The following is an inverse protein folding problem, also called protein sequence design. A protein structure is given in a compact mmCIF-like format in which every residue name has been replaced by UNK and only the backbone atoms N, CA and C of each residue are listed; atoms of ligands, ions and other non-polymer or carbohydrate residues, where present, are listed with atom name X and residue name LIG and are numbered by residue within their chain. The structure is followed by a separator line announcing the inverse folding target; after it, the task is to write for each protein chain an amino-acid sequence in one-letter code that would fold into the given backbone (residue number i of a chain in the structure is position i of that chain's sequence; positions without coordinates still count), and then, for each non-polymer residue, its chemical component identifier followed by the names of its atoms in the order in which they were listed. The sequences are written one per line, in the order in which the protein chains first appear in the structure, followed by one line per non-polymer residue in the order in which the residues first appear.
data_IF_439387344951
#
_entry.id   IF_439387344951
#
_cell.length_a   1.000
_cell.length_b   1.000
_cell.length_c   1.000
_cell.angle_alpha   90.00
_cell.angle_beta   90.00
_cell.angle_gamma   90.00
#
_symmetry.space_group_name_H-M   'P 1'
#
loop_
_entity.id
_entity.type
_entity.pdbx_description
1 polymer ?
#
# COMPACT_ATOMS: atom_id res chain seq x y z
N UNK A 1 -8.51 -22.31 -1.91
CA UNK A 1 -7.07 -21.11 -1.88
C UNK A 1 -7.16 -20.22 -0.60
N UNK A 2 -5.63 -19.91 -0.34
CA UNK A 2 -5.69 -19.34 0.52
C UNK A 2 -5.45 -17.93 0.08
N UNK A 3 -6.11 -16.87 0.89
CA UNK A 3 -6.52 -15.40 0.78
C UNK A 3 -5.18 -14.49 1.24
N UNK A 4 -4.52 -13.73 1.17
CA UNK A 4 -3.56 -13.34 1.78
C UNK A 4 -4.32 -11.54 1.14
N UNK A 5 -4.56 -10.94 2.44
CA UNK A 5 -4.84 -9.33 2.50
C UNK A 5 -3.60 -8.62 2.98
N UNK A 6 -2.63 -8.05 2.04
CA UNK A 6 -1.99 -6.83 2.17
C UNK A 6 -2.46 -5.45 2.20
N UNK A 7 -1.95 -4.71 3.79
CA UNK A 7 -2.63 -3.31 3.82
C UNK A 7 -0.79 -2.61 3.53
N UNK A 8 -1.21 -2.26 2.67
CA UNK A 8 -0.34 -1.17 2.27
C UNK A 8 0.75 -1.39 1.02
N UNK A 9 1.23 -0.53 0.22
CA UNK A 9 1.73 -0.77 -1.26
C UNK A 9 3.11 -0.04 -1.48
N UNK A 10 3.58 0.20 -0.69
CA UNK A 10 5.04 0.96 -1.16
C UNK A 10 5.79 -0.49 -0.43
N UNK A 11 7.44 -0.34 -0.10
CA UNK A 11 8.36 -1.42 0.00
C UNK A 11 7.92 -3.07 0.42
N UNK A 12 8.07 -2.78 1.93
CA UNK A 12 7.27 -3.96 2.58
C UNK A 12 6.29 -5.13 1.70
N UNK A 13 5.12 -3.90 1.41
CA UNK A 13 3.87 -4.42 1.00
C UNK A 13 4.36 -5.01 -0.51
N UNK A 14 4.39 -4.56 -1.28
CA UNK A 14 5.37 -4.90 -2.52
C UNK A 14 6.29 -5.80 -2.54
N UNK A 15 6.96 -6.12 -1.63
CA UNK A 15 7.95 -7.47 -1.14
C UNK A 15 7.03 -8.34 -1.11
N UNK A 16 6.42 -8.33 -0.15
CA UNK A 16 5.76 -9.75 -0.27
C UNK A 16 4.31 -9.71 -1.07
N UNK A 17 3.64 -9.35 -1.82
CA UNK A 17 3.04 -9.69 -2.67
C UNK A 17 3.97 -10.09 -3.72
N UNK A 18 4.89 -9.76 -4.14
CA UNK A 18 5.75 -10.15 -5.84
C UNK A 18 5.91 -12.06 -4.94
N UNK A 19 6.96 -11.60 -3.65
CA UNK A 19 6.80 -12.65 -3.16
C UNK A 19 5.81 -14.03 -3.19
N UNK A 20 4.40 -13.74 -2.82
CA UNK A 20 3.53 -14.13 -2.67
C UNK A 20 3.16 -15.26 -4.32
N UNK A 21 3.01 -14.16 -4.83
CA UNK A 21 2.57 -14.12 -6.79
C UNK A 21 3.15 -14.71 -7.51
N UNK A 22 4.87 -14.50 -7.52
CA UNK A 22 5.30 -15.08 -7.92
C UNK A 22 6.26 -16.52 -6.95
N UNK A 23 5.86 -17.16 -5.96
CA UNK A 23 6.20 -18.46 -5.17
C UNK A 23 4.50 -19.43 -5.10
N UNK A 24 3.85 -18.40 -4.62
CA UNK A 24 2.27 -19.56 -4.40
C UNK A 24 1.52 -18.95 -5.65
N UNK A 25 1.05 -19.64 -6.88
CA UNK A 25 0.04 -19.01 -7.83
C UNK A 25 -0.89 -19.53 -7.23
N UNK A 26 -1.83 -20.23 -6.37
CA UNK A 26 -2.20 -21.05 -5.96
C UNK A 26 -3.62 -19.72 -4.81
N UNK A 27 -2.55 -18.94 -4.58
CA UNK A 27 -3.36 -17.72 -3.71
C UNK A 27 -3.63 -16.53 -4.05
N UNK A 28 -4.62 -16.45 -3.70
CA UNK A 28 -5.28 -15.19 -3.65
C UNK A 28 -4.34 -14.07 -3.00
N UNK A 29 -4.30 -12.72 -3.46
CA UNK A 29 -3.68 -11.81 -3.12
C UNK A 29 -4.39 -10.28 -3.12
N UNK A 30 -4.89 -9.79 -2.25
CA UNK A 30 -5.77 -8.33 -2.20
C UNK A 30 -4.40 -7.57 -1.54
N UNK A 31 -4.47 -6.09 -2.27
CA UNK A 31 -3.54 -5.16 -1.77
C UNK A 31 -4.53 -4.12 -1.33
N UNK A 32 -4.34 -3.41 -0.38
CA UNK A 32 -5.38 -1.93 -0.27
C UNK A 32 -4.34 -1.32 0.41
N UNK A 33 -4.37 0.01 0.34
CA UNK A 33 -3.61 1.39 0.43
C UNK A 33 -4.74 2.81 0.22
N UNK A 34 -4.60 3.34 1.22
CA UNK A 34 -5.20 4.99 1.45
C UNK A 34 -4.25 5.76 0.65
N UNK A 35 -3.14 5.64 -0.02
CA UNK A 35 -2.72 6.47 -1.15
C UNK A 35 -3.67 6.46 -2.71
N UNK A 36 -3.40 6.92 -3.87
CA UNK A 36 -3.20 6.68 -4.59
C UNK A 36 -2.28 6.13 -5.60
N UNK A 37 -1.14 5.88 -5.21
CA UNK A 37 -0.07 5.29 -5.39
C UNK A 37 0.39 4.25 -4.99
N UNK A 38 1.07 3.39 -5.77
CA UNK A 38 2.21 2.35 -4.83
C UNK A 38 3.15 2.54 -5.45
N UNK A 39 4.81 1.96 -4.48
CA UNK A 39 5.40 1.62 -4.91
C UNK A 39 6.65 3.08 -4.90
N UNK A 40 5.87 3.66 -4.18
CA UNK A 40 6.69 5.06 -4.10
C UNK A 40 7.65 4.86 -3.52
N UNK A 41 9.07 5.79 -3.50
CA UNK A 41 10.41 5.65 -3.29
C UNK A 41 10.48 6.62 -2.46
N UNK A 42 10.47 7.05 -1.42
CA UNK A 42 10.44 7.93 -0.39
C UNK A 42 12.42 8.54 -0.56
N UNK A 43 12.90 7.21 -0.29
CA UNK A 43 14.29 7.96 -0.22
C UNK A 43 14.96 8.23 -1.39
N UNK A 44 14.19 8.00 -2.54
CA UNK A 44 14.25 8.98 -3.81
C UNK A 44 14.04 10.56 -3.79
N UNK A 45 13.41 11.00 -2.61
CA UNK A 45 12.54 12.00 -3.23
C UNK A 45 13.93 13.16 -3.05
N UNK A 46 14.84 13.13 -2.32
CA UNK A 46 16.44 14.15 -2.02
C UNK A 46 16.96 14.13 -3.37
N UNK A 47 17.32 13.02 -4.16
CA UNK A 47 17.83 12.65 -5.25
C UNK A 47 16.74 13.98 -6.44
N UNK A 48 15.31 13.46 -6.66
CA UNK A 48 14.85 14.61 -7.15
C UNK A 48 14.91 15.94 -6.58
N UNK A 49 14.80 16.20 -5.61
CA UNK A 49 14.75 17.94 -5.38
C UNK A 49 16.61 18.31 -5.38
N UNK A 50 17.38 17.51 -5.94
CA UNK A 50 18.67 17.41 -6.07
C UNK A 50 18.67 17.69 -7.74
N UNK A 51 18.02 17.68 -7.93
CA UNK A 51 17.49 17.21 -10.03
C UNK A 51 18.65 16.58 -10.54
N UNK A 52 18.72 15.28 -9.94
CA UNK A 52 19.18 13.92 -10.08
C UNK A 52 18.55 13.18 -10.92
N UNK A 53 17.58 13.50 -10.57
CA UNK A 53 16.52 12.93 -11.18
C UNK A 53 15.17 13.65 -11.90
N UNK A 54 15.14 13.52 -12.96
CA UNK A 54 14.63 14.83 -13.81
C UNK A 54 13.05 14.60 -13.65
N UNK A 55 12.35 13.47 -13.15
CA UNK A 55 10.91 13.58 -13.14
C UNK A 55 10.91 12.64 -11.82
N UNK A 56 9.21 12.95 -11.44
CA UNK A 56 9.45 12.62 -10.19
C UNK A 56 8.29 10.91 -10.57
N UNK A 57 8.05 10.77 -11.45
CA UNK A 57 7.37 9.50 -11.79
C UNK A 57 8.40 8.27 -11.70
N UNK A 58 9.75 8.54 -11.79
CA UNK A 58 11.03 8.12 -11.39
C UNK A 58 10.99 7.24 -10.03
N UNK A 59 10.26 7.63 -9.14
CA UNK A 59 10.50 7.47 -7.38
C UNK A 59 9.01 6.49 -7.72
N UNK A 60 8.68 5.74 -8.43
CA UNK A 60 7.67 4.94 -8.54
C UNK A 60 8.23 3.84 -9.52
N UNK A 61 8.60 2.75 -8.55
CA UNK A 61 9.47 0.72 -9.81
C UNK A 61 8.86 0.63 -9.91
N UNK A 62 7.43 -0.01 -9.43
CA UNK A 62 6.35 -0.51 -10.37
C UNK A 62 5.20 -0.13 -10.75
N UNK A 63 4.11 -0.98 -11.08
CA UNK A 63 3.39 -0.39 -11.65
C UNK A 63 1.84 -1.10 -11.27
N UNK A 64 0.44 -0.91 -11.15
CA UNK A 64 -0.37 -1.34 -10.64
C UNK A 64 -0.67 -2.65 -11.32
N UNK A 65 -0.55 -2.31 -12.66
CA UNK A 65 -0.87 -3.60 -13.64
C UNK A 65 0.13 -4.64 -13.97
N UNK A 66 1.47 -4.30 -13.45
CA UNK A 66 2.34 -5.57 -12.96
C UNK A 66 2.12 -6.65 -11.76
N UNK A 67 0.77 -6.19 -10.57
CA UNK A 67 0.33 -7.01 -9.74
C UNK A 67 -0.63 -7.65 -10.51
N UNK A 68 -1.85 -6.98 -11.19
CA UNK A 68 -2.86 -7.13 -11.72
C UNK A 68 -2.80 -8.28 -12.72
N UNK A 69 -1.64 -8.42 -13.68
CA UNK A 69 -1.50 -9.34 -14.58
C UNK A 69 -1.15 -10.87 -13.74
N UNK A 70 -0.26 -10.52 -12.58
CA UNK A 70 0.04 -11.77 -11.87
C UNK A 70 -1.32 -12.46 -11.61
N UNK A 71 -2.53 -11.52 -11.29
CA UNK A 71 -3.62 -12.31 -10.93
C UNK A 71 -4.29 -11.58 -8.75
N UNK A 72 -3.33 -10.31 -9.08
CA UNK A 72 -3.73 -9.35 -7.51
C UNK A 72 -4.39 -8.68 -7.88
N UNK A 73 -6.06 -8.54 -6.73
CA UNK A 73 -6.66 -7.65 -6.42
C UNK A 73 -5.64 -6.03 -5.78
N UNK A 74 -6.14 -4.92 -6.47
CA UNK A 74 -5.43 -4.01 -5.81
C UNK A 74 -6.67 -2.82 -5.71
N UNK A 75 -7.24 -2.31 -4.39
CA UNK A 75 -7.96 -1.04 -3.86
C UNK A 75 -6.90 0.08 -3.45
N UNK A 76 -7.02 0.57 -4.56
CA UNK A 76 -5.92 2.27 -3.70
C UNK A 76 -7.76 3.06 -3.42
N UNK A 77 -6.67 3.83 -3.06
CA UNK A 77 -7.83 5.00 -1.91
C UNK A 77 -8.84 4.71 -0.94
N UNK A 78 -8.53 3.50 -0.45
CA UNK A 78 -8.98 2.69 0.54
C UNK A 78 -8.45 3.01 1.85
N UNK A 79 -9.13 3.13 2.67
CA UNK A 79 -8.14 2.75 4.15
C UNK A 79 -9.24 1.80 5.18
N UNK A 80 -8.05 1.09 5.73
CA UNK A 80 -8.16 0.13 6.56
C UNK A 80 -8.68 0.72 7.90
N UNK A 81 -9.81 1.16 8.63
CA UNK A 81 -10.06 1.35 9.26
C UNK A 81 -10.43 0.35 11.31
N UNK A 82 -10.78 -0.80 11.03
CA UNK A 82 -10.85 -1.65 11.34
C UNK A 82 -10.33 -2.92 11.30
N UNK A 83 -9.43 -3.53 11.84
CA UNK A 83 -9.52 -5.34 12.09
C UNK A 83 -9.88 -6.12 12.90
N UNK A 84 -11.24 -6.96 12.38
CA UNK A 84 -11.75 -8.33 13.36
C UNK A 84 -11.13 -9.12 13.28
N UNK A 85 -10.11 -9.63 14.01
CA UNK A 85 -9.39 -11.04 14.32
C UNK A 85 -9.63 -11.99 14.44
N UNK A 86 -10.91 -12.13 15.12
CA UNK A 86 -11.68 -13.41 15.12
C UNK A 86 -12.36 -13.73 14.19
N UNK A 87 -12.80 -12.54 13.52
CA UNK A 87 -13.41 -12.92 12.36
C UNK A 87 -13.22 -13.27 10.87
N UNK A 88 -11.44 -12.47 11.10
CA UNK A 88 -10.80 -12.80 10.04
C UNK A 88 -11.12 -11.35 9.38
N UNK A 89 -11.60 -10.79 9.36
CA UNK A 89 -12.12 -9.34 8.37
C UNK A 89 -11.31 -8.22 8.35
N UNK A 90 -11.04 -7.08 7.71
CA UNK A 90 -10.66 -5.74 7.21
C UNK A 90 -11.86 -4.86 7.15
N UNK A 91 -11.92 -3.72 7.99
CA UNK A 91 -13.23 -2.90 7.12
C UNK A 91 -12.55 -2.18 6.31
N UNK A 92 -12.90 -1.62 5.64
CA UNK A 92 -12.38 -0.80 4.33
C UNK A 92 -13.40 0.13 4.35
N UNK A 93 -12.85 1.86 4.22
CA UNK A 93 -13.28 2.83 3.44
C UNK A 93 -13.10 3.30 2.09
N UNK A 94 -13.48 3.39 1.28
CA UNK A 94 -12.87 4.16 0.18
C UNK A 94 -13.14 5.68 0.31
N UNK A 95 -12.38 6.18 -0.91
CA UNK A 95 -12.29 7.83 -0.78
C UNK A 95 -13.74 8.02 -0.96
N UNK A 96 -14.09 7.49 -1.53
CA UNK A 96 -15.95 8.19 -2.70
C UNK A 96 -16.94 7.81 -0.56
N UNK A 97 -16.47 7.13 0.32
CA UNK A 97 -17.38 7.28 1.33
C UNK A 97 -18.19 5.67 1.38
N UNK A 98 -17.43 4.47 0.22
CA UNK A 98 -18.07 3.76 0.46
C UNK A 98 -17.46 2.46 1.38
N UNK A 99 -18.29 1.76 2.33
CA UNK A 99 -17.45 0.94 2.97
C UNK A 99 -17.71 -0.48 2.83
N UNK A 100 -16.99 -1.37 2.99
CA UNK A 100 -16.86 -2.67 2.62
C UNK A 100 -16.28 -3.95 3.43
N UNK A 101 -16.01 -4.63 3.63
CA UNK A 101 -15.08 -6.40 4.40
C UNK A 101 -14.68 -6.55 3.19
N UNK A 102 -13.44 -7.04 3.66
CA UNK A 102 -12.47 -8.16 2.80
C UNK A 102 -12.04 -9.01 3.80
N UNK A 103 -12.71 -10.28 3.78
CA UNK A 103 -12.48 -11.80 4.37
C UNK A 103 -10.57 -11.68 3.81
N UNK A 104 -9.81 -12.70 5.45
CA UNK A 104 -8.59 -12.97 4.53
C UNK A 104 -8.26 -14.42 5.87
N UNK A 105 -7.59 -15.09 5.06
CA UNK A 105 -7.02 -16.29 5.67
C UNK A 105 -5.83 -16.14 6.81
N UNK A 106 -5.06 -14.97 5.93
CA UNK A 106 -3.69 -14.31 6.47
C UNK A 106 -3.57 -12.94 6.23
N UNK A 107 -3.25 -11.56 7.12
CA UNK A 107 -3.03 -10.77 6.99
C UNK A 107 -1.92 -10.11 7.34
N UNK A 108 -1.28 -9.14 6.87
CA UNK A 108 -0.05 -8.38 6.07
C UNK A 108 -0.06 -6.91 6.27
N UNK A 109 0.42 -6.60 7.97
CA UNK A 109 0.26 -5.16 7.67
C UNK A 109 1.92 -4.41 7.55
N UNK A 110 1.75 -3.80 6.53
CA UNK A 110 2.75 -2.71 5.50
C UNK A 110 2.76 -1.64 5.68
N UNK A 111 2.37 -0.67 6.61
CA UNK A 111 1.32 0.72 6.97
C UNK A 111 2.52 1.42 6.73
N UNK A 112 3.62 0.92 7.29
CA UNK A 112 4.80 2.30 7.08
C UNK A 112 4.47 2.83 8.58
N UNK A 113 5.22 4.42 8.64
CA UNK A 113 5.14 5.19 10.03
C UNK A 113 5.09 6.04 8.94
N UNK A 114 4.62 7.36 10.66
CA UNK A 114 4.53 8.68 9.68
C UNK A 114 5.10 9.59 10.61
N UNK A 115 5.69 10.68 10.09
CA UNK A 115 6.57 11.27 10.70
C UNK A 115 5.99 11.80 11.96
N UNK A 116 6.75 12.52 12.83
CA UNK A 116 6.96 13.45 14.08
C UNK A 116 6.72 14.55 13.23
N UNK A 117 6.06 15.28 13.30
CA UNK A 117 5.65 16.96 13.38
C UNK A 117 6.30 17.84 14.79
N UNK A 118 7.68 18.08 14.49
CA UNK A 118 8.04 18.64 15.69
C UNK A 118 7.23 20.21 15.95
N UNK A 119 7.01 20.25 17.09
CA UNK A 119 6.20 21.29 17.98
C UNK A 119 7.10 22.78 17.50
N UNK A 120 7.18 23.50 16.46
CA UNK A 120 7.94 24.90 16.01
C UNK A 120 6.80 25.87 16.00
N UNK A 121 7.60 27.10 16.34
CA UNK A 121 6.54 28.28 15.30
C UNK A 121 6.71 28.16 13.96
N UNK A 122 6.02 28.50 13.29
CA UNK A 122 5.37 28.53 12.38
C UNK A 122 4.87 27.25 11.52
N UNK A 123 4.70 25.53 12.13
CA UNK A 123 4.39 24.16 11.57
C UNK A 123 3.24 24.53 11.11
N UNK A 124 2.69 25.18 10.64
CA UNK A 124 0.91 25.42 10.18
C UNK A 124 0.96 26.13 9.50
N UNK A 125 2.65 26.77 8.64
CA UNK A 125 2.58 27.51 7.46
C UNK A 125 2.52 26.43 6.34
N UNK A 126 1.64 27.32 5.35
CA UNK A 126 1.80 26.71 3.88
C UNK A 126 3.15 27.14 3.05
#
# INVERSE_FOLDING_TARGET
MTKTVIVGTNHAGIAAANTLLDNFPDQEVVMIDRNNNLSYLGCGTALWVGRQIDSYEGLFYTKREDFESKGARISMETTVDRIDYDKKEVHCVAKSGETFVEDYDKLILATGSVPISPEVPGRGLE
#
